data_IF_882150767442
#
_entry.id   IF_882150767442
#
_cell.length_a   1.000
_cell.length_b   1.000
_cell.length_c   1.000
_cell.angle_alpha   90.00
_cell.angle_beta   90.00
_cell.angle_gamma   90.00
#
_symmetry.space_group_name_H-M   'P 1'
#
loop_
_entity.id
_entity.type
_entity.pdbx_description
1 polymer ?
#
# COMPACT_ATOMS: atom_id res chain seq x y z
N UNK A 1 0.41 9.49 -19.13
CA UNK A 1 -0.85 9.15 -17.98
C UNK A 1 -0.92 7.25 -17.86
N UNK A 2 -0.67 6.92 -18.94
CA UNK A 2 -0.73 5.46 -18.42
C UNK A 2 0.42 4.86 -18.19
N UNK A 3 1.13 5.07 -18.07
CA UNK A 3 2.94 4.70 -17.33
C UNK A 3 3.07 4.95 -15.93
N UNK A 4 2.01 6.41 -15.20
CA UNK A 4 1.86 6.87 -13.79
C UNK A 4 0.87 5.89 -13.48
N UNK A 5 -0.30 5.43 -14.34
CA UNK A 5 -1.28 4.69 -13.55
C UNK A 5 -0.86 3.06 -13.37
N UNK A 6 -0.03 2.79 -14.44
CA UNK A 6 0.16 1.42 -13.90
C UNK A 6 1.76 1.30 -13.01
N UNK A 7 2.04 2.05 -12.76
CA UNK A 7 3.26 2.58 -11.59
C UNK A 7 2.31 2.51 -10.46
N UNK A 8 1.20 3.19 -10.20
CA UNK A 8 0.33 3.29 -8.95
C UNK A 8 -0.13 2.32 -8.80
N UNK A 9 -0.42 1.81 -10.04
CA UNK A 9 -1.04 0.07 -9.45
C UNK A 9 -0.18 -0.99 -9.16
N UNK A 10 0.86 -0.94 -9.64
CA UNK A 10 1.96 -2.16 -9.59
C UNK A 10 2.49 -1.69 -8.10
N UNK A 11 2.72 -0.62 -7.75
CA UNK A 11 2.50 -0.26 -6.24
C UNK A 11 1.68 -0.59 -5.31
N UNK A 12 0.84 -0.42 -5.62
CA UNK A 12 -0.52 -1.17 -4.99
C UNK A 12 -0.58 -2.62 -5.07
N UNK A 13 -0.53 -3.86 -5.97
CA UNK A 13 -0.50 -4.52 -5.83
C UNK A 13 0.96 -4.82 -5.32
N UNK A 14 2.45 -4.41 -5.46
CA UNK A 14 3.18 -4.93 -4.46
C UNK A 14 3.15 -4.96 -3.01
N UNK A 15 2.18 -3.40 -2.47
CA UNK A 15 2.20 -3.42 -1.27
C UNK A 15 0.92 -4.26 -0.53
N UNK A 16 -0.03 -4.68 -1.26
CA UNK A 16 -1.06 -5.94 -1.27
C UNK A 16 0.03 -7.02 -0.62
N UNK A 17 0.84 -7.75 -1.96
CA UNK A 17 1.58 -9.29 -1.85
C UNK A 17 2.56 -9.17 0.05
N UNK A 18 3.18 -7.99 -0.25
CA UNK A 18 4.09 -7.58 1.20
C UNK A 18 2.66 -7.70 2.33
N UNK A 19 1.94 -7.29 2.34
CA UNK A 19 1.09 -7.74 3.32
C UNK A 19 0.53 -8.94 3.87
N UNK A 20 0.46 -9.74 2.09
CA UNK A 20 -0.19 -11.23 2.65
C UNK A 20 0.82 -11.68 2.77
N UNK A 21 2.05 -11.60 2.27
CA UNK A 21 3.03 -12.48 2.80
C UNK A 21 3.83 -12.52 4.31
N UNK A 22 3.57 -10.85 4.69
CA UNK A 22 3.70 -10.99 5.84
C UNK A 22 2.35 -12.18 7.13
N UNK A 23 1.57 -11.52 6.58
CA UNK A 23 0.61 -12.53 7.48
C UNK A 23 0.76 -13.98 7.21
N UNK A 24 1.25 -14.74 5.95
CA UNK A 24 1.75 -15.95 6.37
C UNK A 24 2.68 -16.50 7.20
N UNK A 25 3.90 -14.74 7.34
CA UNK A 25 4.96 -15.90 8.65
C UNK A 25 4.15 -15.24 9.95
N UNK A 26 3.57 -14.20 9.78
CA UNK A 26 2.91 -14.03 11.39
C UNK A 26 1.28 -14.20 11.51
N UNK A 27 0.68 -15.44 11.18
CA UNK A 27 -1.00 -14.98 11.31
C UNK A 27 -1.69 -15.31 12.52
N UNK A 28 -3.11 -14.46 12.64
CA UNK A 28 -3.85 -14.25 13.68
C UNK A 28 -3.72 -13.03 13.98
N UNK A 29 -4.31 -12.57 15.24
CA UNK A 29 -4.70 -11.49 15.90
C UNK A 29 -3.35 -10.64 15.85
N UNK A 30 -2.39 -11.26 16.05
CA UNK A 30 -0.68 -10.69 16.41
C UNK A 30 -0.40 -9.97 15.42
N UNK A 31 -0.71 -10.44 13.61
CA UNK A 31 0.18 -9.67 12.89
C UNK A 31 -0.49 -8.04 12.35
N UNK A 32 -1.47 -7.65 13.48
CA UNK A 32 -1.70 -6.01 13.89
C UNK A 32 -1.04 -5.84 14.68
N UNK A 33 -0.80 -6.41 15.58
CA UNK A 33 -0.28 -5.69 16.59
C UNK A 33 0.71 -5.39 16.56
N UNK A 34 0.95 -4.13 16.81
CA UNK A 34 2.12 -2.99 17.24
C UNK A 34 3.08 -2.83 18.10
N UNK A 35 2.72 -3.58 19.39
CA UNK A 35 3.04 -3.06 21.03
C UNK A 35 4.78 -2.62 20.74
N UNK A 36 5.03 -1.83 20.52
CA UNK A 36 6.33 -1.51 20.65
C UNK A 36 7.12 -1.13 19.39
N UNK A 37 8.45 -1.73 18.75
CA UNK A 37 9.53 -1.53 17.79
C UNK A 37 8.86 -2.71 16.84
N UNK A 38 8.79 -2.73 15.65
CA UNK A 38 8.06 -3.95 15.00
C UNK A 38 9.53 -5.06 14.95
N UNK A 39 9.99 -5.93 15.26
CA UNK A 39 10.68 -6.58 15.47
C UNK A 39 10.29 -8.11 14.95
N UNK A 40 9.22 -8.29 14.50
CA UNK A 40 8.85 -9.74 14.03
C UNK A 40 9.00 -9.59 11.98
N UNK A 41 9.68 -10.26 11.35
CA UNK A 41 9.72 -10.03 9.99
C UNK A 41 8.36 -10.05 9.31
N UNK A 42 7.58 -11.04 9.97
CA UNK A 42 5.86 -10.80 9.18
C UNK A 42 5.23 -9.44 9.55
N UNK A 43 5.18 -8.85 10.90
CA UNK A 43 4.80 -7.96 10.80
C UNK A 43 5.45 -6.41 10.64
N UNK A 44 6.97 -6.49 9.87
CA UNK A 44 7.52 -5.62 9.17
C UNK A 44 7.18 -5.59 7.69
N UNK A 45 6.64 -6.74 7.32
CA UNK A 45 5.97 -7.01 6.32
C UNK A 45 4.80 -6.36 6.07
N UNK A 46 3.72 -6.68 6.75
CA UNK A 46 2.80 -5.75 6.87
C UNK A 46 2.56 -4.43 6.74
N UNK A 47 3.31 -4.15 8.02
CA UNK A 47 3.49 -2.16 8.07
C UNK A 47 4.35 -1.50 6.74
N UNK A 48 5.24 -2.26 6.19
CA UNK A 48 6.04 -1.96 4.85
C UNK A 48 4.40 -1.82 3.29
N UNK A 49 4.27 -3.19 3.48
CA UNK A 49 3.19 -3.84 2.63
C UNK A 49 1.77 -2.31 2.59
N UNK A 50 1.10 -1.72 4.21
CA UNK A 50 0.31 -1.10 3.87
C UNK A 50 0.47 -0.05 3.71
N UNK A 51 2.05 0.57 3.71
CA UNK A 51 2.49 1.61 4.13
C UNK A 51 2.57 2.14 2.34
N UNK A 52 2.83 1.10 1.23
CA UNK A 52 3.05 1.38 0.19
C UNK A 52 1.20 1.20 -0.59
N UNK A 53 0.42 0.75 -0.10
CA UNK A 53 -0.98 0.38 -0.26
C UNK A 53 -1.51 1.78 0.06
N UNK A 54 -1.02 2.74 1.26
CA UNK A 54 -1.76 4.22 1.45
C UNK A 54 -1.33 5.16 0.43
N UNK A 55 -0.01 5.24 0.23
CA UNK A 55 1.17 6.04 -0.94
C UNK A 55 0.39 5.37 -2.37
N UNK A 56 0.22 4.34 -2.76
CA UNK A 56 -0.52 4.36 -3.83
C UNK A 56 -1.89 5.08 -4.19
N UNK A 57 -2.51 4.55 -3.09
CA UNK A 57 -3.97 4.86 -2.87
C UNK A 57 -3.93 7.04 -3.08
N UNK A 58 -3.14 7.03 -1.98
CA UNK A 58 -2.99 9.21 -2.00
C UNK A 58 -2.58 9.12 -3.78
N UNK A 59 -1.73 8.79 -4.25
CA UNK A 59 -1.65 8.91 -5.39
C UNK A 59 -2.49 8.78 -6.61
N UNK A 60 -3.10 7.38 -6.53
CA UNK A 60 -4.28 7.64 -7.10
C UNK A 60 -5.49 8.52 -6.99
N UNK A 61 -5.67 8.82 -6.09
CA UNK A 61 -6.34 9.49 -5.73
C UNK A 61 -6.40 11.77 -6.05
N UNK A 62 -4.84 11.66 -5.93
CA UNK A 62 -3.81 12.49 -6.70
C UNK A 62 -4.15 12.94 -8.00
N UNK A 63 -3.70 11.47 -8.70
CA UNK A 63 -4.04 11.57 -10.45
C UNK A 63 -5.81 11.57 -10.68
N UNK A 64 -6.76 11.87 -9.88
CA UNK A 64 -7.98 11.59 -10.56
C UNK A 64 -8.38 12.98 -10.21
N UNK A 65 -8.10 13.87 -8.84
CA UNK A 65 -8.35 14.94 -8.81
C UNK A 65 -8.20 15.83 -10.10
N UNK A 66 -6.36 15.85 -10.48
CA UNK A 66 -5.82 16.36 -11.80
C UNK A 66 -6.84 16.38 -13.57
N UNK A 67 -7.33 14.82 -13.16
CA UNK A 67 -7.88 15.06 -14.54
C UNK A 67 -9.72 15.27 -14.28
N UNK A 68 -10.19 15.42 -12.96
CA UNK A 68 -11.47 15.91 -12.83
C UNK A 68 -11.08 17.70 -12.76
N UNK A 69 -10.23 18.23 -12.66
CA UNK A 69 -10.14 19.93 -12.70
C UNK A 69 -9.53 20.09 -14.47
N UNK A 70 -8.96 19.18 -15.09
CA UNK A 70 -8.60 19.33 -16.65
C UNK A 70 -9.79 19.13 -17.21
N UNK A 71 -10.81 18.45 -16.97
CA UNK A 71 -12.04 18.33 -17.54
C UNK A 71 -13.53 19.63 -17.15
N UNK A 72 -13.00 20.23 -16.21
CA UNK A 72 -14.22 21.27 -15.81
C UNK A 72 -13.72 22.75 -16.81
N UNK A 73 -12.13 22.13 -17.49
CA UNK A 73 -11.99 23.99 -18.14
C UNK A 73 -12.06 23.64 -19.68
#
# INVERSE_FOLDING_TARGET
MMRALMIDLGLLVLGIILAVAGWFLTPGAASFQFPGPINDSGQSLIALGLTFVVVAVGLLLAGAEERMMAGTE
#
